data_IF_517544911280
#
_entry.id   IF_517544911280
#
_cell.length_a   1.000
_cell.length_b   1.000
_cell.length_c   1.000
_cell.angle_alpha   90.00
_cell.angle_beta   90.00
_cell.angle_gamma   90.00
#
_symmetry.space_group_name_H-M   'P 1'
#
loop_
_entity.id
_entity.type
_entity.pdbx_description
1 polymer ?
#
# COMPACT_ATOMS: atom_id res chain seq x y z
N UNK A 1 13.72 0.74 15.72
CA UNK A 1 13.83 -0.31 16.27
C UNK A 1 12.76 -1.54 15.22
N UNK A 2 13.26 -2.28 14.16
CA UNK A 2 12.70 -2.92 13.19
C UNK A 2 11.65 -4.32 13.76
N UNK A 3 10.25 -4.32 13.32
CA UNK A 3 9.36 -4.76 13.66
C UNK A 3 9.53 -6.23 12.93
N UNK A 4 9.33 -7.34 14.49
CA UNK A 4 9.58 -8.62 14.26
C UNK A 4 8.72 -9.50 14.18
N UNK A 5 8.06 -9.71 12.38
CA UNK A 5 6.94 -10.57 12.41
C UNK A 5 7.04 -12.40 13.01
N UNK A 6 8.25 -12.67 13.02
CA UNK A 6 8.31 -14.08 13.59
C UNK A 6 8.09 -14.23 14.95
N UNK A 7 8.51 -13.07 15.90
CA UNK A 7 8.53 -13.04 16.86
C UNK A 7 7.14 -13.17 17.92
N UNK A 8 6.17 -12.27 16.85
CA UNK A 8 5.07 -12.03 17.26
C UNK A 8 4.06 -13.15 16.71
N UNK A 9 4.66 -14.00 15.79
CA UNK A 9 4.28 -15.34 15.37
C UNK A 9 4.33 -16.37 16.25
N UNK A 10 5.29 -16.44 17.00
CA UNK A 10 5.72 -17.06 18.05
C UNK A 10 5.48 -16.90 19.56
N UNK A 11 4.59 -15.74 19.36
CA UNK A 11 3.74 -15.36 20.83
C UNK A 11 2.42 -15.73 20.36
N UNK A 12 2.00 -16.22 19.37
CA UNK A 12 0.97 -17.31 19.02
C UNK A 12 -0.41 -15.76 18.74
N UNK A 13 0.77 -14.79 17.85
CA UNK A 13 -0.34 -13.65 17.25
C UNK A 13 -0.92 -13.57 16.43
N UNK A 14 -2.25 -13.61 15.95
CA UNK A 14 -2.25 -13.67 14.12
C UNK A 14 -1.88 -12.41 13.60
N UNK A 15 -1.28 -13.10 12.46
CA UNK A 15 -1.30 -11.88 11.34
C UNK A 15 -2.12 -11.51 10.69
N UNK A 16 -2.07 -10.37 10.49
CA UNK A 16 -2.78 -9.58 9.58
C UNK A 16 -2.70 -9.53 7.88
N UNK A 17 -3.24 -10.35 6.89
CA UNK A 17 -2.48 -10.45 5.54
C UNK A 17 -3.51 -9.00 4.83
N UNK A 18 -1.98 -8.19 4.32
CA UNK A 18 -2.90 -7.03 3.28
C UNK A 18 -2.21 -7.46 1.99
N UNK A 19 -2.61 -6.22 0.72
CA UNK A 19 -1.81 -5.95 -0.77
C UNK A 19 -2.10 -4.58 -0.74
N UNK A 20 -0.97 -4.38 -1.73
CA UNK A 20 -0.93 -3.05 -2.16
C UNK A 20 -0.40 -2.51 -3.83
N UNK A 21 -0.40 -1.87 -4.30
CA UNK A 21 0.47 -1.23 -5.04
C UNK A 21 1.03 0.20 -5.08
N UNK A 22 2.09 0.27 -5.75
CA UNK A 22 2.59 1.71 -6.67
C UNK A 22 2.86 1.28 -7.91
N UNK A 23 1.73 2.14 -7.93
CA UNK A 23 0.83 2.78 -9.35
C UNK A 23 2.25 3.47 -10.26
N UNK A 24 2.72 3.23 -10.90
CA UNK A 24 4.02 4.31 -11.42
C UNK A 24 3.39 5.00 -12.93
N UNK A 25 3.09 5.95 -13.23
CA UNK A 25 2.95 6.30 -14.75
C UNK A 25 3.39 7.76 -14.75
N UNK A 26 4.31 7.90 -16.30
CA UNK A 26 4.86 8.66 -16.72
C UNK A 26 5.53 9.04 -15.62
N UNK A 27 6.60 8.31 -15.13
CA UNK A 27 7.83 8.62 -14.20
C UNK A 27 7.37 9.01 -13.12
N UNK A 28 6.00 9.21 -12.26
CA UNK A 28 5.64 9.51 -11.09
C UNK A 28 4.65 8.50 -10.37
N UNK A 29 4.70 8.25 -9.40
CA UNK A 29 4.13 7.25 -8.06
C UNK A 29 3.01 8.00 -7.83
N UNK A 30 1.82 6.77 -7.29
CA UNK A 30 0.06 7.66 -6.72
C UNK A 30 0.62 7.41 -5.08
N UNK A 31 0.04 7.89 -4.39
CA UNK A 31 0.10 8.44 -2.95
C UNK A 31 -1.27 8.68 -2.48
N UNK A 32 -2.06 8.25 -1.49
CA UNK A 32 -2.87 8.24 -0.89
C UNK A 32 -2.82 9.42 0.12
N UNK A 33 -3.58 9.72 0.73
CA UNK A 33 -3.47 10.36 1.85
C UNK A 33 -5.20 10.06 2.75
N UNK A 34 -4.79 9.48 4.06
CA UNK A 34 -5.75 9.10 4.87
C UNK A 34 -6.01 10.09 6.16
N UNK A 35 -7.52 10.68 5.74
CA UNK A 35 -7.34 11.45 6.77
C UNK A 35 -7.54 11.41 8.42
N UNK A 36 -8.04 10.30 8.68
CA UNK A 36 -8.41 9.54 10.27
C UNK A 36 -6.48 10.14 10.65
N UNK A 37 -5.70 9.52 10.05
CA UNK A 37 -4.50 9.51 10.51
C UNK A 37 -3.57 10.12 10.15
N UNK A 38 -3.89 11.42 9.40
CA UNK A 38 -3.07 12.63 8.83
C UNK A 38 -1.74 12.11 7.68
N UNK A 39 -1.93 11.15 7.14
CA UNK A 39 -0.89 10.31 6.48
C UNK A 39 -0.54 9.99 5.29
N UNK A 40 0.58 9.99 4.47
CA UNK A 40 0.27 9.74 2.89
C UNK A 40 1.22 8.58 3.02
N UNK A 41 0.61 7.66 2.33
CA UNK A 41 1.19 6.10 1.90
C UNK A 41 0.80 5.82 0.14
N UNK A 42 1.19 4.29 0.36
CA UNK A 42 0.97 3.77 -1.13
C UNK A 42 -0.28 2.99 -0.85
N UNK A 43 -1.42 2.80 -2.18
CA UNK A 43 -3.07 2.40 -1.41
C UNK A 43 -2.78 0.68 -1.18
N UNK A 44 -3.48 0.86 0.04
CA UNK A 44 -3.58 -0.87 -0.04
C UNK A 44 -4.79 -0.98 1.00
N UNK A 45 -4.95 -2.42 1.54
CA UNK A 45 -5.68 -2.75 2.36
C UNK A 45 -5.63 -4.57 2.89
N UNK A 46 -6.51 -4.51 3.64
CA UNK A 46 -6.78 -5.60 4.54
C UNK A 46 -7.49 -7.11 3.34
N UNK A 47 -6.82 -8.05 3.41
CA UNK A 47 -7.36 -9.17 2.25
C UNK A 47 -8.93 -9.96 2.83
N UNK A 48 -9.42 -10.17 2.04
CA UNK A 48 -10.67 -10.80 2.54
C UNK A 48 -10.63 -12.08 2.55
N UNK A 49 -11.32 -13.11 3.44
CA UNK A 49 -11.13 -14.13 3.63
C UNK A 49 -11.24 -14.89 1.92
N UNK A 50 -10.49 -15.86 2.18
CA UNK A 50 -9.93 -16.49 0.60
C UNK A 50 -9.75 -15.47 -0.52
N UNK A 51 -9.29 -14.66 -0.55
CA UNK A 51 -8.83 -13.86 -1.72
C UNK A 51 -6.99 -14.10 -1.30
N UNK A 52 -6.74 -14.19 -2.48
CA UNK A 52 -5.08 -13.55 -2.91
C UNK A 52 -4.44 -12.69 -2.97
N UNK A 53 -3.30 -12.64 -2.34
CA UNK A 53 -2.59 -11.66 -1.98
C UNK A 53 -3.01 -10.50 -3.36
N UNK A 54 -2.95 -10.95 -4.76
CA UNK A 54 -2.56 -10.23 -5.82
C UNK A 54 -4.07 -9.86 -6.06
N UNK A 55 -5.45 -10.31 -5.91
CA UNK A 55 -6.68 -10.17 -6.32
C UNK A 55 -6.64 -8.93 -4.83
N UNK A 56 -6.71 -9.27 -4.52
CA UNK A 56 -6.73 -8.23 -2.67
C UNK A 56 -5.86 -6.66 -3.40
N UNK A 57 -4.84 -6.92 -3.19
CA UNK A 57 -3.62 -5.41 -4.24
C UNK A 57 -4.36 -4.68 -5.16
N UNK A 58 -4.65 -5.60 -6.19
CA UNK A 58 -5.76 -4.91 -7.54
C UNK A 58 -6.79 -4.33 -6.69
N UNK A 59 -7.56 -4.64 -5.74
CA UNK A 59 -9.29 -4.86 -5.96
C UNK A 59 -9.03 -3.46 -4.68
N UNK A 60 -7.56 -3.49 -3.97
CA UNK A 60 -7.80 -2.00 -2.84
C UNK A 60 -7.19 -1.06 -3.81
N UNK A 61 -6.07 -1.17 -4.65
CA UNK A 61 -6.00 0.09 -5.22
C UNK A 61 -7.08 0.77 -5.80
N UNK A 62 -7.99 -0.50 -6.36
CA UNK A 62 -8.99 0.36 -7.17
C UNK A 62 -10.18 0.98 -6.19
N UNK A 63 -10.38 0.37 -5.28
CA UNK A 63 -11.19 0.65 -4.32
C UNK A 63 -10.95 2.40 -3.62
N UNK A 64 -9.57 2.49 -3.39
CA UNK A 64 -8.83 3.56 -2.58
C UNK A 64 -8.61 5.03 -3.66
N UNK A 65 -8.27 4.18 -5.37
CA UNK A 65 -7.90 5.53 -6.07
C UNK A 65 -8.92 5.79 -7.42
N UNK A 66 -9.67 4.68 -7.87
CA UNK A 66 -10.84 4.62 -8.97
C UNK A 66 -10.08 3.61 -9.72
N UNK A 67 -8.37 3.63 -10.00
CA UNK A 67 -7.95 2.67 -11.01
C UNK A 67 -8.38 1.44 -10.95
N UNK A 68 -8.45 1.02 -12.35
CA UNK A 68 -7.77 -0.68 -12.61
C UNK A 68 -6.44 -0.82 -13.57
N UNK A 69 -6.15 -1.58 -12.63
CA UNK A 69 -4.50 -1.97 -12.94
C UNK A 69 -4.13 -3.45 -13.14
N UNK A 70 -3.20 -3.27 -14.11
CA UNK A 70 -2.41 -4.53 -14.41
C UNK A 70 -0.86 -4.57 -13.22
N UNK A 71 -0.82 -5.87 -12.66
CA UNK A 71 0.44 -6.42 -11.94
C UNK A 71 1.44 -6.11 -12.75
N UNK A 72 2.58 -5.81 -12.29
CA UNK A 72 4.03 -5.59 -12.53
C UNK A 72 4.66 -6.49 -11.61
N UNK A 73 5.79 -6.26 -11.39
CA UNK A 73 7.06 -7.12 -10.79
C UNK A 73 6.48 -6.78 -9.12
N UNK A 74 6.78 -8.03 -8.08
CA UNK A 74 5.92 -7.89 -6.93
C UNK A 74 7.75 -7.18 -6.15
N UNK A 75 7.11 -6.18 -5.19
CA UNK A 75 8.21 -5.40 -4.78
C UNK A 75 8.29 -6.21 -3.01
N UNK A 76 9.37 -5.50 -2.48
CA UNK A 76 9.42 -6.05 -1.12
C UNK A 76 8.18 -6.12 -0.15
N UNK A 77 8.03 -7.02 0.95
CA UNK A 77 7.09 -7.32 1.59
C UNK A 77 7.68 -5.77 2.69
N UNK A 78 6.03 -5.40 3.42
CA UNK A 78 6.28 -4.63 4.80
C UNK A 78 5.32 -5.44 5.90
N UNK A 79 6.46 -5.42 6.91
CA UNK A 79 5.97 -6.24 7.85
C UNK A 79 5.99 -4.94 9.17
N UNK A 80 4.95 -4.67 9.99
CA UNK A 80 4.50 -3.80 11.34
C UNK A 80 3.30 -4.35 12.10
N UNK A 81 3.53 -3.81 13.26
CA UNK A 81 2.41 -3.79 13.97
C UNK A 81 1.32 -2.73 13.67
N UNK A 82 -0.15 -3.34 13.49
CA UNK A 82 -1.21 -2.45 13.17
C UNK A 82 -1.81 -1.54 14.36
N UNK A 83 -2.95 -0.41 14.36
CA UNK A 83 -3.24 -0.11 14.86
C UNK A 83 -3.64 -0.35 16.34
N UNK A 84 -4.08 -2.12 16.47
CA UNK A 84 -4.63 -2.91 17.20
C UNK A 84 -3.33 -3.91 17.71
N UNK A 85 -2.08 -3.68 17.78
CA UNK A 85 -0.58 -4.05 18.06
C UNK A 85 -1.13 -5.74 17.85
N UNK A 86 -1.64 -5.94 16.34
CA UNK A 86 -1.46 -6.92 15.00
C UNK A 86 -0.09 -7.42 14.08
N UNK A 87 0.56 -8.30 14.68
CA UNK A 87 1.02 -8.03 13.31
C UNK A 87 0.28 -8.54 11.93
N UNK A 88 1.11 -7.76 11.55
CA UNK A 88 0.72 -7.68 9.80
C UNK A 88 1.73 -7.01 8.66
N UNK A 89 1.46 -8.23 7.66
CA UNK A 89 2.18 -8.42 6.58
C UNK A 89 1.51 -7.42 5.45
N UNK A 90 2.06 -6.51 4.51
CA UNK A 90 1.62 -6.18 3.02
C UNK A 90 2.63 -6.33 2.22
N UNK A 91 1.70 -7.53 1.12
CA UNK A 91 2.87 -7.82 0.13
C UNK A 91 2.07 -6.47 -1.49
N UNK A 92 3.33 -6.62 -1.94
CA UNK A 92 3.12 -4.94 -2.92
C UNK A 92 3.73 -5.58 -3.83
N UNK A 93 3.06 -4.77 -5.27
CA UNK A 93 3.34 -4.92 -6.44
C UNK A 93 3.55 -3.50 -7.59
N UNK A 94 4.23 -3.33 -8.12
CA UNK A 94 4.72 -2.57 -8.96
C UNK A 94 3.26 -2.53 -10.03
N UNK A 95 2.52 -1.59 -10.07
CA UNK A 95 1.62 -1.44 -11.13
C UNK A 95 0.88 -0.44 -12.32
N UNK A 96 0.35 -0.84 -13.32
CA UNK A 96 -0.09 -0.37 -14.38
C UNK A 96 -1.41 0.19 -14.38
N UNK A 97 -1.65 1.41 -14.21
CA UNK A 97 -3.19 2.02 -14.73
C UNK A 97 -3.76 1.90 -15.64
N UNK A 98 -5.02 0.51 -15.89
CA UNK A 98 -5.22 0.55 -17.45
C UNK A 98 -6.27 1.38 -17.79
N UNK A 99 -7.56 1.64 -16.90
CA UNK A 99 -8.71 2.14 -16.21
C UNK A 99 -8.56 3.19 -15.43
N UNK A 100 -9.43 4.65 -15.24
CA UNK A 100 -9.70 5.49 -14.32
C UNK A 100 -11.52 5.09 -14.79
N UNK A 101 -12.08 4.50 -13.13
CA UNK A 101 -13.40 5.16 -13.21
C UNK A 101 -13.41 5.99 -11.98
N UNK A 102 -12.90 6.76 -12.26
CA UNK A 102 -12.65 7.92 -11.09
C UNK A 102 -12.40 7.98 -9.52
N UNK A 103 -11.96 8.90 -8.91
CA UNK A 103 -11.85 8.93 -7.68
C UNK A 103 -12.95 9.33 -6.89
N UNK A 104 -13.64 9.10 -6.42
CA UNK A 104 -14.17 9.19 -5.29
C UNK A 104 -14.00 9.76 -4.13
N UNK A 105 -13.36 11.02 -3.17
CA UNK A 105 -13.03 11.19 -1.74
C UNK A 105 -13.75 11.01 -0.81
N UNK A 106 -13.40 10.15 0.13
CA UNK A 106 -14.24 9.64 1.10
C UNK A 106 -13.85 9.62 2.54
N UNK A 107 -14.31 8.84 3.42
CA UNK A 107 -13.41 8.97 5.06
C UNK A 107 -12.43 8.01 5.18
N UNK A 108 -11.68 7.10 4.19
CA UNK A 108 -11.10 6.64 3.98
C UNK A 108 -9.45 6.95 3.83
N UNK A 109 -9.71 7.65 2.55
CA UNK A 109 -9.27 8.37 0.97
C UNK A 109 -9.76 9.49 1.31
N UNK A 110 -9.15 10.70 1.46
CA UNK A 110 -10.03 12.01 0.82
C UNK A 110 -8.85 12.45 0.02
N UNK A 111 -7.75 12.40 -0.49
CA UNK A 111 -6.94 12.59 -1.83
C UNK A 111 -5.60 11.96 -2.43
N UNK A 112 -5.98 11.88 -3.73
CA UNK A 112 -4.45 11.56 -4.14
C UNK A 112 -3.78 12.57 -4.74
N UNK A 113 -2.47 11.70 -4.74
CA UNK A 113 -1.29 12.82 -5.32
C UNK A 113 -0.67 11.84 -6.40
N UNK A 114 0.00 12.05 -7.67
CA UNK A 114 0.81 12.01 -8.64
C UNK A 114 2.12 12.97 -8.15
N UNK A 115 2.99 12.23 -7.77
CA UNK A 115 4.23 12.68 -7.60
C UNK A 115 5.84 12.15 -8.10
N UNK A 116 6.77 12.52 -8.22
CA UNK A 116 7.86 12.27 -8.86
C UNK A 116 8.53 11.54 -7.60
N UNK A 117 9.51 10.79 -7.88
CA UNK A 117 10.36 10.16 -6.75
C UNK A 117 10.53 10.75 -5.85
N UNK A 118 11.57 12.03 -6.15
CA UNK A 118 12.05 12.52 -4.99
C UNK A 118 10.92 13.53 -4.08
N UNK A 119 10.11 13.68 -4.74
CA UNK A 119 8.81 14.53 -4.13
C UNK A 119 7.82 13.24 -2.91
N UNK A 120 8.11 12.24 -3.63
CA UNK A 120 7.41 10.92 -3.24
C UNK A 120 7.95 10.28 -1.50
N UNK A 121 9.35 10.93 -1.92
CA UNK A 121 10.40 10.61 -0.18
C UNK A 121 9.90 11.58 0.75
N UNK A 122 9.74 12.90 0.56
CA UNK A 122 9.49 13.48 1.17
C UNK A 122 7.93 13.83 1.94
N UNK A 123 7.47 12.91 0.83
CA UNK A 123 5.58 13.31 1.43
C UNK A 123 5.50 11.97 2.38
N UNK A 124 5.94 11.02 1.74
CA UNK A 124 5.87 9.64 2.44
C UNK A 124 5.70 9.73 3.89
N UNK A 125 5.35 9.49 4.28
CA UNK A 125 5.09 9.28 6.47
C UNK A 125 5.74 8.32 7.07
N UNK A 126 5.76 6.81 6.48
CA UNK A 126 6.63 5.99 6.78
C UNK A 126 7.34 5.65 5.77
N UNK A 127 8.86 5.71 7.00
CA UNK A 127 9.80 5.44 6.64
C UNK A 127 9.95 4.02 6.02
N UNK A 128 9.38 2.48 6.11
CA UNK A 128 9.16 1.54 5.64
C UNK A 128 8.63 1.82 4.47
N UNK A 129 8.26 2.80 4.04
CA UNK A 129 7.31 2.63 2.53
C UNK A 129 8.67 3.23 1.20
N UNK A 130 9.51 3.45 2.30
CA UNK A 130 10.90 4.24 1.18
C UNK A 130 11.16 3.17 0.24
N UNK A 131 11.78 1.28 0.87
CA UNK A 131 12.18 0.53 0.00
C UNK A 131 11.24 0.33 -1.04
N UNK A 132 9.59 0.67 -1.36
CA UNK A 132 9.09 0.39 -2.50
C UNK A 132 9.72 1.72 -3.02
N UNK A 133 9.26 2.63 -2.96
CA UNK A 133 9.98 3.47 -3.81
C UNK A 133 11.48 3.27 -4.54
N UNK A 134 12.19 3.39 -3.64
CA UNK A 134 13.29 2.50 -4.08
C UNK A 134 13.79 1.21 -5.01
N UNK A 135 12.50 0.21 -4.51
CA UNK A 135 12.26 -0.51 -6.03
C UNK A 135 11.78 -0.15 -7.42
N UNK A 136 10.98 0.52 -7.41
CA UNK A 136 10.31 1.30 -8.26
C UNK A 136 11.05 2.49 -9.77
N UNK A 137 11.72 3.41 -8.67
CA UNK A 137 12.41 4.22 -8.83
C UNK A 137 13.96 4.01 -9.97
#
# INVERSE_FOLDING_TARGET
MAYRMAEAEARGEVTVRAGGGVVVRDGEVLLVHRPRYDDWTFPKGKADPGESDEDCALREVWEETGLRCALGAELPATAYADALGRPKIVRWWAMEALEDDGFVPGKEIDALRWVAPADARALLTYERDLELLDAVA
#
